data_IF_171708189704
#
_entry.id   IF_171708189704
#
_cell.length_a   1.000
_cell.length_b   1.000
_cell.length_c   1.000
_cell.angle_alpha   90.00
_cell.angle_beta   90.00
_cell.angle_gamma   90.00
#
_symmetry.space_group_name_H-M   'P 1'
#
loop_
_entity.id
_entity.type
_entity.pdbx_description
1 polymer ?
#
# COMPACT_ATOMS: atom_id res chain seq x y z
N UNK A 1 15.10 4.50 -13.86
CA UNK A 1 13.43 4.17 -14.41
C UNK A 1 12.54 5.15 -14.65
N UNK A 2 11.24 5.36 -15.47
CA UNK A 2 10.47 6.21 -15.23
C UNK A 2 9.25 5.68 -15.33
N UNK A 3 8.27 6.22 -14.53
CA UNK A 3 6.87 5.77 -14.64
C UNK A 3 6.12 7.12 -14.53
N UNK A 4 5.19 6.97 -15.51
CA UNK A 4 4.41 8.36 -15.96
C UNK A 4 3.09 8.22 -15.22
N UNK A 5 2.71 9.72 -14.76
CA UNK A 5 1.73 10.15 -13.54
C UNK A 5 1.14 11.24 -14.13
N UNK A 6 -0.26 11.22 -13.44
CA UNK A 6 -1.24 12.08 -13.86
C UNK A 6 -1.25 12.76 -12.63
N UNK A 7 -1.02 13.69 -12.06
CA UNK A 7 -1.56 14.72 -11.20
C UNK A 7 -2.81 15.16 -10.91
N UNK A 8 -3.63 14.81 -10.57
CA UNK A 8 -4.98 15.24 -10.21
C UNK A 8 -5.30 16.73 -9.26
N UNK A 9 -5.42 17.78 -9.63
CA UNK A 9 -5.47 19.36 -8.42
C UNK A 9 -3.74 19.51 -8.59
N UNK A 10 -3.65 20.30 -7.23
CA UNK A 10 -2.47 20.76 -7.05
C UNK A 10 -1.41 19.91 -5.81
N UNK A 11 -1.82 18.17 -5.89
CA UNK A 11 -0.99 17.38 -5.24
C UNK A 11 0.32 17.84 -5.73
N UNK A 12 1.72 17.24 -4.57
CA UNK A 12 2.49 16.96 -4.76
C UNK A 12 2.91 15.83 -5.06
N UNK A 13 3.37 15.54 -5.87
CA UNK A 13 4.80 14.68 -6.75
C UNK A 13 5.56 13.58 -5.08
N UNK A 14 5.09 12.20 -5.19
CA UNK A 14 5.77 12.02 -3.91
C UNK A 14 7.54 11.80 -4.80
N UNK A 15 8.08 11.66 -3.48
CA UNK A 15 9.49 11.81 -3.65
C UNK A 15 10.27 10.93 -2.16
N UNK A 16 11.71 10.28 -2.94
CA UNK A 16 12.67 9.91 -1.80
C UNK A 16 12.70 11.20 -0.89
N UNK A 17 13.02 10.66 0.40
CA UNK A 17 13.59 11.80 1.00
C UNK A 17 15.02 11.64 1.51
N UNK A 18 15.32 10.28 1.33
CA UNK A 18 16.88 9.89 0.96
C UNK A 18 17.24 9.36 -0.19
N UNK A 19 18.58 9.38 0.11
CA UNK A 19 18.90 8.10 -0.80
C UNK A 19 18.87 6.85 -0.84
N UNK A 20 18.59 6.58 0.68
CA UNK A 20 18.43 5.39 1.12
C UNK A 20 16.96 5.04 1.51
N UNK A 21 15.88 6.05 0.44
CA UNK A 21 13.92 5.50 0.75
C UNK A 21 13.61 4.32 0.05
N UNK A 22 13.13 3.52 0.41
CA UNK A 22 12.65 2.44 -0.76
C UNK A 22 10.90 3.07 -1.04
N UNK A 23 10.58 4.06 0.09
CA UNK A 23 9.16 3.81 -0.30
C UNK A 23 9.08 5.70 -0.32
N UNK A 24 7.89 6.19 -0.77
CA UNK A 24 7.61 7.63 -0.63
C UNK A 24 6.54 7.98 -0.65
N UNK A 25 6.55 9.39 0.66
CA UNK A 25 4.69 9.16 1.13
C UNK A 25 4.29 9.95 0.18
N UNK A 26 2.58 9.34 0.54
CA UNK A 26 1.86 9.69 -0.41
C UNK A 26 0.69 10.94 0.23
N UNK A 27 0.09 12.24 0.18
CA UNK A 27 -0.71 12.72 0.66
C UNK A 27 -2.52 12.48 0.55
N UNK A 28 -3.60 12.74 1.37
CA UNK A 28 -4.59 12.85 1.15
C UNK A 28 -4.72 13.75 0.36
N UNK A 29 -5.51 13.81 -1.13
CA UNK A 29 -6.31 14.96 -1.79
C UNK A 29 -7.67 15.06 -1.34
N UNK A 30 -8.03 15.79 -0.51
CA UNK A 30 -9.18 15.61 0.08
C UNK A 30 -9.62 17.06 0.23
N UNK A 31 -10.57 17.85 0.46
CA UNK A 31 -10.70 19.32 0.42
C UNK A 31 -11.29 19.88 1.98
N UNK A 32 -11.71 18.68 2.74
CA UNK A 32 -12.00 18.63 3.60
C UNK A 32 -11.59 17.59 4.69
N UNK A 33 -12.26 17.75 6.16
CA UNK A 33 -11.22 16.44 7.07
C UNK A 33 -12.15 15.55 6.86
N UNK A 34 -11.83 14.09 7.32
CA UNK A 34 -12.29 13.11 6.97
C UNK A 34 -11.93 12.31 8.53
N UNK A 35 -13.15 12.09 9.01
CA UNK A 35 -13.01 11.34 10.59
C UNK A 35 -13.22 10.07 10.15
N UNK A 36 -12.53 9.56 10.94
CA UNK A 36 -12.35 7.81 10.95
C UNK A 36 -12.72 7.78 12.13
N UNK A 37 -14.06 7.04 12.60
CA UNK A 37 -14.09 5.96 13.93
C UNK A 37 -13.56 4.93 13.90
N UNK A 38 -13.75 4.60 15.37
CA UNK A 38 -13.02 3.48 16.02
C UNK A 38 -13.38 2.14 14.65
N UNK A 39 -12.14 1.33 14.11
CA UNK A 39 -12.73 0.51 12.97
C UNK A 39 -13.86 0.65 12.26
N UNK A 40 -13.79 1.85 11.46
CA UNK A 40 -13.83 2.48 10.36
C UNK A 40 -13.43 2.62 9.32
N UNK A 41 -13.81 2.20 8.01
CA UNK A 41 -12.83 2.51 6.93
C UNK A 41 -13.64 3.45 6.25
N UNK A 42 -12.69 3.87 5.58
CA UNK A 42 -13.22 5.18 4.44
C UNK A 42 -11.63 4.61 3.36
N UNK A 43 -11.94 5.30 1.62
CA UNK A 43 -11.17 5.13 0.71
C UNK A 43 -10.65 7.02 1.06
N UNK A 44 -9.17 7.00 0.77
CA UNK A 44 -8.72 8.20 0.81
C UNK A 44 -8.34 8.47 -0.43
N UNK A 45 -8.39 9.17 -0.92
CA UNK A 45 -7.98 9.61 -2.73
C UNK A 45 -6.66 10.23 -2.96
N UNK A 46 -5.28 10.03 -3.38
CA UNK A 46 -4.42 10.79 -2.77
C UNK A 46 -3.83 11.60 -4.30
N UNK A 47 -4.95 11.73 -5.10
CA UNK A 47 -4.67 12.74 -6.57
C UNK A 47 -3.28 12.07 -7.43
N UNK A 48 -3.34 10.93 -7.98
CA UNK A 48 -2.30 10.38 -8.62
C UNK A 48 -2.88 8.96 -9.72
N UNK A 49 -2.93 9.65 -10.69
CA UNK A 49 -3.14 8.42 -11.78
C UNK A 49 -1.57 8.27 -11.96
N UNK A 50 -1.02 6.18 -12.25
CA UNK A 50 0.09 6.67 -12.96
C UNK A 50 -0.09 4.74 -14.17
N UNK A 51 1.10 5.42 -14.37
CA UNK A 51 1.59 3.86 -15.56
C UNK A 51 2.32 3.23 -15.58
N UNK A 52 2.39 2.47 -14.63
CA UNK A 52 3.86 1.41 -14.87
C UNK A 52 3.68 0.83 -15.63
N UNK A 53 5.34 0.52 -16.25
CA UNK A 53 6.06 -0.56 -16.65
C UNK A 53 5.45 -1.77 -16.74
N UNK A 54 5.46 -2.47 -17.21
CA UNK A 54 5.34 -4.19 -17.50
C UNK A 54 6.17 -4.88 -16.44
N UNK A 55 5.77 -5.68 -15.50
CA UNK A 55 7.39 -6.30 -14.50
C UNK A 55 7.08 -5.85 -13.54
N UNK A 56 6.67 -4.80 -13.40
CA UNK A 56 6.22 -4.41 -11.98
C UNK A 56 4.93 -3.31 -11.32
N UNK A 57 5.29 -3.49 -10.13
CA UNK A 57 4.15 -3.37 -9.52
C UNK A 57 4.46 -1.92 -8.70
N UNK A 58 3.21 -1.18 -7.94
CA UNK A 58 3.43 -0.03 -6.96
C UNK A 58 2.69 -0.81 -5.99
N UNK A 59 3.03 -1.01 -4.75
CA UNK A 59 2.57 -1.25 -3.51
C UNK A 59 2.26 0.17 -2.47
N UNK A 60 1.21 0.19 -2.45
CA UNK A 60 0.36 0.91 -1.44
C UNK A 60 0.76 0.45 -0.16
N UNK A 61 1.74 1.28 1.22
CA UNK A 61 2.01 1.09 2.46
C UNK A 61 1.50 1.55 3.56
N UNK A 62 1.12 1.27 4.70
CA UNK A 62 0.84 2.23 5.78
C UNK A 62 1.78 2.74 5.76
N UNK A 63 2.17 3.68 6.97
CA UNK A 63 3.00 4.32 7.61
C UNK A 63 3.22 3.73 9.10
N UNK A 64 4.00 3.52 9.38
CA UNK A 64 5.20 3.05 10.89
C UNK A 64 4.46 4.00 11.80
N UNK A 65 4.59 5.27 11.47
CA UNK A 65 4.67 6.84 12.59
C UNK A 65 3.17 6.49 12.75
N UNK A 66 2.48 6.22 11.77
CA UNK A 66 0.83 6.57 11.80
C UNK A 66 -0.21 5.66 12.91
N UNK A 67 0.73 3.93 12.17
CA UNK A 67 0.07 2.87 12.67
C UNK A 67 0.58 3.05 14.45
N UNK A 68 1.89 3.36 14.33
CA UNK A 68 1.92 3.27 16.02
C UNK A 68 1.35 3.53 16.89
N UNK A 69 1.43 5.29 16.35
CA UNK A 69 0.97 6.38 17.91
C UNK A 69 -0.67 6.93 17.73
N UNK A 70 -1.81 6.48 16.20
CA UNK A 70 -2.92 6.69 16.27
C UNK A 70 -3.67 5.43 15.44
N UNK A 71 -2.99 4.27 15.51
CA UNK A 71 -4.04 3.28 14.88
C UNK A 71 -4.25 3.36 13.39
N UNK A 72 -3.58 4.12 12.88
CA UNK A 72 -4.14 4.44 11.19
C UNK A 72 -3.51 3.25 10.41
N UNK A 73 -4.39 2.66 10.05
CA UNK A 73 -3.38 1.62 8.97
C UNK A 73 -4.23 1.47 7.68
N UNK A 74 -4.02 0.13 6.92
CA UNK A 74 -4.98 -0.10 5.57
C UNK A 74 -5.75 -1.17 5.93
N UNK A 75 -6.95 -1.10 5.53
CA UNK A 75 -7.91 -2.55 5.67
C UNK A 75 -7.60 -3.79 4.51
N UNK A 76 -6.73 -3.25 3.74
CA UNK A 76 -6.34 -4.46 2.52
C UNK A 76 -4.77 -4.87 3.38
N UNK A 77 -4.41 -4.60 4.39
CA UNK A 77 -2.60 -4.01 4.86
C UNK A 77 -1.64 -3.73 3.96
N UNK A 78 -1.88 -4.13 2.22
CA UNK A 78 -0.68 -4.24 1.49
C UNK A 78 -1.69 -4.02 0.12
N UNK A 79 -1.56 -2.65 -0.55
CA UNK A 79 -2.77 -1.99 -1.27
C UNK A 79 -2.30 -2.43 -2.97
N UNK A 80 -2.31 -3.17 -3.79
CA UNK A 80 -1.46 -3.35 -5.25
C UNK A 80 -1.59 -2.32 -6.51
N UNK A 81 -0.96 -2.20 -7.32
CA UNK A 81 -1.33 -1.39 -7.96
C UNK A 81 -0.28 -1.95 -9.32
N UNK A 82 -1.22 -2.48 -9.88
CA UNK A 82 -1.24 -3.16 -10.62
C UNK A 82 -0.85 -2.24 -12.55
N UNK A 83 0.26 -2.89 -13.13
CA UNK A 83 1.12 -2.20 -14.22
C UNK A 83 -0.19 -1.19 -15.40
N UNK A 84 -1.32 -1.97 -15.67
CA UNK A 84 -1.97 -1.71 -16.47
C UNK A 84 -3.42 -1.10 -15.61
N UNK A 85 -3.18 -0.45 -14.29
CA UNK A 85 -4.31 -0.02 -13.70
C UNK A 85 -3.97 1.37 -14.10
N UNK A 86 -5.20 2.30 -14.62
CA UNK A 86 -5.62 3.66 -14.95
C UNK A 86 -5.98 4.70 -14.16
N UNK A 87 -6.50 4.41 -13.30
CA UNK A 87 -7.49 4.50 -11.92
C UNK A 87 -6.55 5.63 -11.05
N UNK A 88 -7.29 6.74 -10.73
CA UNK A 88 -6.66 7.41 -8.80
C UNK A 88 -6.67 6.02 -8.25
N UNK A 89 -5.36 6.10 -7.30
CA UNK A 89 -4.87 5.80 -6.49
C UNK A 89 -5.47 6.25 -5.36
N UNK A 90 -5.91 5.66 -4.20
CA UNK A 90 -6.82 5.51 -2.81
C UNK A 90 -6.31 4.75 -2.09
N UNK A 91 -6.10 5.27 -0.48
CA UNK A 91 -5.90 4.81 0.29
C UNK A 91 -6.84 4.11 1.00
N UNK A 92 -6.85 2.77 1.03
CA UNK A 92 -8.32 2.26 1.94
C UNK A 92 -7.68 2.03 3.58
N UNK A 93 -8.28 3.09 4.07
CA UNK A 93 -7.69 3.75 5.67
C UNK A 93 -8.54 3.30 6.63
N UNK A 94 -8.11 2.97 8.07
CA UNK A 94 -8.86 2.19 9.23
C UNK A 94 -8.33 2.54 10.06
N UNK A 95 -9.38 3.27 10.57
CA UNK A 95 -8.51 3.10 12.25
C UNK A 95 -8.88 1.92 13.13
N UNK A 96 -7.84 1.74 13.15
CA UNK A 96 -7.47 0.36 14.66
C UNK A 96 -7.20 0.59 16.18
N UNK A 97 -7.21 2.15 16.32
CA UNK A 97 -7.24 2.76 17.71
C UNK A 97 -8.81 2.98 18.44
N UNK A 98 -8.95 3.15 19.63
CA UNK A 98 -9.73 3.39 20.69
C UNK A 98 -10.09 4.90 20.65
N UNK A 99 -9.65 5.73 19.77
CA UNK A 99 -10.13 7.09 19.49
C UNK A 99 -10.19 7.16 17.97
N UNK A 100 -11.00 8.29 17.68
CA UNK A 100 -11.16 8.82 16.56
C UNK A 100 -9.90 9.47 15.93
N UNK A 101 -9.71 9.10 14.49
CA UNK A 101 -8.35 9.98 13.88
C UNK A 101 -9.27 11.00 12.73
N UNK A 102 -8.70 12.30 12.49
CA UNK A 102 -8.92 13.24 11.74
C UNK A 102 -7.82 12.84 10.51
N UNK A 103 -8.29 12.92 9.82
CA UNK A 103 -7.21 12.78 8.25
C UNK A 103 -7.47 14.60 8.04
N UNK A 104 -6.83 15.37 7.78
CA UNK A 104 -6.63 16.53 7.17
C UNK A 104 -6.38 16.70 5.49
N UNK A 105 -6.35 17.42 4.93
CA UNK A 105 -6.33 17.98 3.56
C UNK A 105 -4.56 17.80 3.22
N UNK A 106 -4.17 16.96 2.45
CA UNK A 106 -2.27 17.23 2.47
C UNK A 106 -1.97 16.39 2.82
N UNK A 107 -2.03 16.01 4.27
CA UNK A 107 -1.73 15.12 4.98
C UNK A 107 -1.15 13.55 4.38
N UNK A 108 0.00 13.30 5.05
CA UNK A 108 0.78 11.85 4.40
C UNK A 108 0.32 10.87 5.08
N UNK A 109 -0.51 9.95 4.39
CA UNK A 109 -1.41 8.90 5.08
C UNK A 109 -0.91 7.45 4.46
N UNK A 110 0.31 7.49 3.94
CA UNK A 110 0.56 5.89 3.13
C UNK A 110 1.71 6.06 2.27
N UNK A 111 2.56 5.11 1.85
CA UNK A 111 3.74 5.56 0.98
C UNK A 111 3.39 4.21 -0.14
N UNK A 112 3.89 4.43 -1.07
CA UNK A 112 4.18 4.17 -2.15
C UNK A 112 5.57 3.51 -2.35
N UNK A 113 5.76 1.98 -2.54
CA UNK A 113 6.78 1.13 -2.77
C UNK A 113 6.88 0.56 -4.29
N UNK A 114 7.71 1.03 -5.32
CA UNK A 114 7.89 0.42 -6.54
C UNK A 114 8.52 -1.45 -6.14
N UNK A 115 7.88 -2.39 -6.99
CA UNK A 115 8.27 -3.58 -6.84
C UNK A 115 8.71 -4.41 -8.29
N UNK A 116 9.65 -5.13 -8.43
CA UNK A 116 9.61 -6.19 -9.35
C UNK A 116 8.68 -7.16 -9.29
N UNK A 117 7.88 -7.61 -10.66
CA UNK A 117 6.77 -8.73 -10.38
C UNK A 117 7.45 -9.69 -11.14
N UNK A 118 7.06 -11.00 -11.04
CA UNK A 118 7.22 -12.48 -11.49
C UNK A 118 6.17 -12.87 -11.85
N UNK A 119 5.83 -12.92 -12.79
CA UNK A 119 4.45 -13.66 -12.99
C UNK A 119 5.05 -15.17 -12.84
N UNK A 120 4.08 -16.15 -12.26
CA UNK A 120 4.19 -17.97 -12.50
C UNK A 120 2.41 -18.22 -13.60
N UNK A 121 3.74 -19.04 -13.97
CA UNK A 121 2.21 -20.05 -14.62
C UNK A 121 2.52 -21.65 -13.99
N UNK A 122 1.43 -22.01 -13.77
CA UNK A 122 1.21 -22.92 -12.84
C UNK A 122 0.83 -24.19 -13.67
N UNK A 123 1.55 -25.11 -13.50
CA UNK A 123 1.68 -26.46 -13.75
C UNK A 123 1.10 -27.15 -12.72
N UNK A 124 -0.14 -28.07 -13.09
CA UNK A 124 -1.00 -29.23 -12.68
C UNK A 124 -0.19 -30.86 -12.60
N UNK A 125 -0.16 -31.04 -11.56
CA UNK A 125 1.04 -32.41 -11.27
C UNK A 125 -0.15 -33.11 -10.26
N UNK A 126 0.16 -34.63 -10.44
CA UNK A 126 -0.10 -35.51 -9.09
C UNK A 126 0.32 -35.67 -8.11
N UNK A 127 1.83 -34.89 -7.80
CA UNK A 127 2.54 -35.03 -6.72
C UNK A 127 3.73 -33.85 -6.31
N UNK A 128 3.73 -33.34 -5.55
CA UNK A 128 5.00 -32.34 -5.68
C UNK A 128 6.15 -33.47 -4.76
N UNK A 129 7.38 -32.86 -5.23
CA UNK A 129 8.58 -33.00 -4.68
C UNK A 129 8.67 -33.61 -3.41
N UNK A 130 9.40 -34.30 -3.02
CA UNK A 130 9.74 -34.34 -1.10
C UNK A 130 10.67 -33.61 -0.75
N UNK A 131 10.57 -32.90 0.70
CA UNK A 131 11.68 -32.27 1.42
C UNK A 131 11.66 -32.37 2.52
N UNK A 132 12.64 -32.45 3.27
CA UNK A 132 12.77 -32.87 4.77
C UNK A 132 11.36 -32.11 5.48
N UNK A 133 11.43 -30.74 5.47
CA UNK A 133 9.91 -30.32 6.10
C UNK A 133 8.97 -30.83 5.72
N UNK A 134 8.71 -31.11 4.49
CA UNK A 134 7.10 -32.23 4.21
C UNK A 134 6.17 -30.50 4.69
N UNK A 135 4.92 -31.85 4.82
CA UNK A 135 3.65 -30.58 5.35
C UNK A 135 3.98 -29.77 6.35
N UNK A 136 5.00 -29.85 7.22
CA UNK A 136 4.63 -28.97 8.45
C UNK A 136 4.81 -27.79 8.23
N UNK A 137 4.27 -27.04 8.85
CA UNK A 137 3.55 -25.37 9.14
C UNK A 137 3.13 -25.16 10.24
N UNK A 138 2.76 -23.84 10.70
CA UNK A 138 2.05 -23.19 12.02
C UNK A 138 3.09 -23.51 12.72
N UNK A 139 4.09 -23.22 13.09
CA UNK A 139 5.59 -23.86 14.00
C UNK A 139 5.87 -25.26 14.77
N UNK A 140 6.24 -26.13 13.31
CA UNK A 140 6.83 -26.77 13.28
C UNK A 140 8.01 -27.16 13.57
N UNK A 141 9.00 -25.89 13.66
CA UNK A 141 10.04 -25.73 13.90
C UNK A 141 10.30 -25.64 15.70
N UNK A 142 9.24 -25.51 16.22
CA UNK A 142 8.97 -25.38 17.50
C UNK A 142 9.12 -23.67 18.10
N UNK A 143 8.68 -23.25 19.52
CA UNK A 143 8.97 -22.11 20.11
C UNK A 143 10.94 -21.90 20.18
#
# INVERSE_FOLDING_TARGET
MQVKVIRMNETELPKYETIGSAGMDVRANITEDVVLAPGTIKLIPVGLKVEIPVGYEIQVRPRSGLALKHGLGMANSIGTIDSDYRGEIGVIAINLSDKAYTIKPGERIAQLVLNKVEQIEWVEVEALGTTERGAGGYGHTGK
#
